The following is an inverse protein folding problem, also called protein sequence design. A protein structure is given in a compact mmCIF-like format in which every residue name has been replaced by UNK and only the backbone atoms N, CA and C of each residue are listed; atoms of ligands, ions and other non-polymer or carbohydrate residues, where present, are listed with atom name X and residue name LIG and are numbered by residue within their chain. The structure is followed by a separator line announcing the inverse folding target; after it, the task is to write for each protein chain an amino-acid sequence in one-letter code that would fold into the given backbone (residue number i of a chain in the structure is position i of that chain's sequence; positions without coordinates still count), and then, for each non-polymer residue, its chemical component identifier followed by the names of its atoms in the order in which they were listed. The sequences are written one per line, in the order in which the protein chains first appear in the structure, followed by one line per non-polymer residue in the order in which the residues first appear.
data_IF_317281446833
#
_entry.id   IF_317281446833
#
_cell.length_a   1.000
_cell.length_b   1.000
_cell.length_c   1.000
_cell.angle_alpha   90.00
_cell.angle_beta   90.00
_cell.angle_gamma   90.00
#
_symmetry.space_group_name_H-M   'P 1'
#
loop_
_entity.id
_entity.type
_entity.pdbx_description
1 polymer ?
#
# COMPACT_ATOMS: atom_id res chain seq x y z
N UNK A 1 -4.90 -2.04 40.58
CA UNK A 1 -5.31 -1.66 39.26
C UNK A 1 -5.80 -0.33 38.75
N UNK A 2 -5.51 0.76 39.75
CA UNK A 2 -5.58 2.05 39.11
C UNK A 2 -4.35 2.41 38.65
N UNK A 3 -3.19 2.23 39.26
CA UNK A 3 -1.49 2.83 39.15
C UNK A 3 -1.71 1.99 37.47
N UNK A 4 -1.56 0.65 37.66
CA UNK A 4 -1.32 0.02 35.74
C UNK A 4 -2.35 0.81 35.04
N UNK A 5 -3.64 0.94 35.33
CA UNK A 5 -3.96 1.38 34.25
C UNK A 5 -3.68 3.39 33.88
N UNK A 6 -2.97 3.71 34.98
CA UNK A 6 -2.51 5.19 34.77
C UNK A 6 -0.82 4.95 33.69
N UNK A 7 -0.14 4.12 34.46
CA UNK A 7 0.81 3.63 33.26
C UNK A 7 0.72 3.67 32.24
N UNK A 8 -0.39 2.77 31.68
CA UNK A 8 -0.55 2.54 30.24
C UNK A 8 -0.83 3.76 29.40
N UNK A 9 -1.89 4.73 30.47
CA UNK A 9 -2.25 6.03 29.87
C UNK A 9 -1.29 6.92 29.39
N UNK A 10 -0.22 6.81 30.54
CA UNK A 10 1.41 7.80 30.85
C UNK A 10 1.69 7.76 29.57
N UNK A 11 2.28 5.86 29.24
CA UNK A 11 2.67 5.61 27.75
C UNK A 11 2.17 6.32 26.96
N UNK A 12 1.05 5.98 26.53
CA UNK A 12 0.21 6.27 25.14
C UNK A 12 0.21 7.54 24.89
N UNK A 13 0.57 8.58 26.43
CA UNK A 13 0.55 9.81 25.69
C UNK A 13 2.13 10.37 25.27
N UNK A 14 3.30 9.77 26.11
CA UNK A 14 4.59 10.11 26.11
C UNK A 14 4.59 9.59 24.08
N UNK A 15 4.01 8.50 23.92
CA UNK A 15 4.53 8.01 22.40
C UNK A 15 3.58 8.92 21.71
N UNK A 16 2.49 9.60 22.12
CA UNK A 16 1.94 10.59 20.97
C UNK A 16 3.00 11.62 21.08
N UNK A 17 3.25 12.18 22.40
CA UNK A 17 4.21 13.40 22.52
C UNK A 17 5.30 13.41 21.54
N UNK A 18 6.08 11.83 21.77
CA UNK A 18 7.52 11.77 20.77
C UNK A 18 7.24 11.80 19.40
N UNK A 19 6.02 11.32 19.22
CA UNK A 19 5.58 11.16 17.28
C UNK A 19 5.60 12.35 16.81
N UNK A 20 4.71 13.84 17.44
CA UNK A 20 4.54 15.01 17.69
C UNK A 20 5.60 15.72 17.71
N UNK A 21 6.75 15.54 18.54
CA UNK A 21 7.97 16.10 18.42
C UNK A 21 8.69 16.10 17.22
N UNK A 22 8.95 14.40 17.07
CA UNK A 22 9.27 14.37 15.44
C UNK A 22 8.80 14.77 14.53
N UNK A 23 7.27 14.65 14.81
CA UNK A 23 6.49 15.52 13.17
C UNK A 23 7.03 16.69 13.08
N UNK A 24 7.14 17.64 14.25
CA UNK A 24 7.75 18.77 13.98
C UNK A 24 9.17 18.99 13.71
N UNK A 25 9.97 18.39 14.58
CA UNK A 25 11.58 18.24 13.90
C UNK A 25 11.34 18.53 12.26
N UNK A 26 10.80 16.89 11.96
CA UNK A 26 10.54 16.72 10.29
C UNK A 26 10.05 17.84 9.54
N UNK A 27 8.90 18.81 9.73
CA UNK A 27 8.86 19.65 9.50
C UNK A 27 9.32 20.81 9.12
N UNK A 28 10.21 21.14 10.47
CA UNK A 28 11.44 22.38 10.52
C UNK A 28 12.40 21.43 9.28
N UNK A 29 12.83 20.25 9.57
CA UNK A 29 13.62 20.37 8.20
C UNK A 29 13.15 20.25 6.78
N UNK A 30 12.11 20.15 6.71
CA UNK A 30 11.85 20.46 5.20
C UNK A 30 11.05 22.09 5.24
N UNK A 31 11.58 23.04 5.69
CA UNK A 31 11.31 24.28 5.38
C UNK A 31 12.93 24.85 5.52
N UNK A 32 13.85 24.33 6.11
CA UNK A 32 15.33 24.45 6.03
C UNK A 32 15.89 23.67 5.09
N UNK A 33 15.42 22.38 4.61
CA UNK A 33 16.92 21.81 3.44
C UNK A 33 15.97 21.05 2.40
N UNK A 34 16.36 21.55 1.10
CA UNK A 34 15.63 21.09 0.11
C UNK A 34 15.39 19.69 0.40
N UNK A 35 14.53 19.12 -0.29
CA UNK A 35 14.29 17.46 -0.84
C UNK A 35 14.00 17.08 0.71
N UNK A 36 14.50 17.60 1.42
CA UNK A 36 13.73 16.98 2.97
C UNK A 36 12.49 16.66 3.17
N UNK A 37 11.08 16.87 2.97
CA UNK A 37 10.08 16.72 2.58
C UNK A 37 10.09 15.11 1.86
N UNK A 38 10.83 14.08 1.38
CA UNK A 38 10.94 13.02 0.66
C UNK A 38 10.90 12.25 2.30
N UNK A 39 11.63 12.93 3.59
CA UNK A 39 12.10 12.03 5.31
C UNK A 39 10.60 12.32 5.63
N UNK A 40 9.48 13.39 4.95
CA UNK A 40 8.60 13.36 6.03
C UNK A 40 7.29 11.83 5.23
N UNK A 41 7.80 11.49 3.99
CA UNK A 41 7.22 11.06 3.05
C UNK A 41 6.95 9.08 3.23
N UNK A 42 8.09 9.06 4.17
CA UNK A 42 8.85 7.70 4.65
C UNK A 42 8.71 7.90 6.05
N UNK A 43 9.15 8.77 6.96
CA UNK A 43 9.29 8.51 8.45
C UNK A 43 7.83 9.13 8.85
N UNK A 44 7.14 9.85 8.69
CA UNK A 44 5.72 10.65 9.34
C UNK A 44 5.14 9.20 9.48
N UNK A 45 4.54 8.53 7.89
CA UNK A 45 3.65 7.33 8.21
C UNK A 45 3.99 6.07 9.38
N UNK A 46 5.20 5.95 9.42
CA UNK A 46 6.00 5.10 10.16
C UNK A 46 5.90 5.55 11.59
N UNK A 47 6.03 6.49 12.09
CA UNK A 47 6.04 7.01 13.20
C UNK A 47 4.20 7.18 13.56
N UNK A 48 3.35 7.27 12.84
CA UNK A 48 2.31 6.83 12.94
C UNK A 48 1.65 5.97 13.07
N UNK A 49 1.89 5.12 12.57
CA UNK A 49 1.66 3.53 12.47
C UNK A 49 2.11 3.19 13.80
N UNK A 50 3.01 3.08 14.26
CA UNK A 50 3.50 2.42 15.14
C UNK A 50 3.04 2.94 16.73
N UNK A 51 2.44 5.04 16.60
CA UNK A 51 2.00 5.25 17.72
C UNK A 51 0.43 4.51 17.40
N UNK A 52 0.00 4.29 16.49
CA UNK A 52 -1.78 3.60 16.20
C UNK A 52 -1.49 1.99 16.76
N UNK A 53 -0.75 1.47 16.39
CA UNK A 53 -0.36 0.21 17.39
C UNK A 53 -0.31 -0.10 18.52
N UNK A 54 -0.10 1.16 19.17
CA UNK A 54 0.28 1.07 21.05
C UNK A 54 -0.74 2.00 21.47
N UNK A 55 -1.47 2.67 20.87
CA UNK A 55 -2.51 4.26 21.68
C UNK A 55 -3.73 3.53 21.14
N UNK A 56 -4.81 4.20 22.34
CA UNK A 56 -6.25 4.00 21.76
C UNK A 56 -6.93 5.38 20.60
N UNK A 57 -7.50 4.66 19.77
CA UNK A 57 -7.93 5.68 19.11
C UNK A 57 -8.36 7.37 19.71
N UNK A 58 -8.55 7.44 21.40
CA UNK A 58 -9.00 8.51 21.45
C UNK A 58 -7.62 9.33 21.35
N UNK A 59 -6.60 8.45 21.85
CA UNK A 59 -5.28 9.40 21.55
C UNK A 59 -4.10 9.16 20.11
N UNK A 60 -4.67 8.40 19.61
CA UNK A 60 -4.63 8.87 18.02
C UNK A 60 -4.98 10.58 17.57
N UNK A 61 -6.57 10.41 17.87
CA UNK A 61 -7.12 11.49 17.51
C UNK A 61 -6.77 13.21 17.50
N UNK A 62 -6.32 12.82 19.30
CA UNK A 62 -5.65 14.22 19.96
C UNK A 62 -4.38 14.63 18.84
N UNK A 63 -3.59 13.38 19.09
CA UNK A 63 -2.25 13.43 18.16
C UNK A 63 -2.57 14.11 16.81
N UNK A 64 -3.60 13.40 16.01
CA UNK A 64 -4.18 14.19 14.67
C UNK A 64 -4.13 15.41 14.74
N UNK A 65 -5.29 15.74 15.90
CA UNK A 65 -5.77 17.50 15.88
C UNK A 65 -4.44 18.21 16.37
N UNK A 66 -3.28 17.69 17.20
CA UNK A 66 -2.09 18.40 17.37
C UNK A 66 -1.21 18.85 16.08
N UNK A 67 -1.39 17.50 14.94
CA UNK A 67 -0.72 17.54 13.98
C UNK A 67 -1.25 18.77 13.19
N UNK A 68 -2.93 18.80 12.80
CA UNK A 68 -3.22 19.68 12.31
C UNK A 68 -3.02 21.23 12.51
N UNK A 69 -2.95 21.23 13.74
CA UNK A 69 -2.30 22.68 14.49
C UNK A 69 -1.28 23.19 14.24
N UNK A 70 -0.24 22.29 14.38
CA UNK A 70 1.03 22.41 13.79
C UNK A 70 1.55 22.69 12.10
N UNK A 71 0.49 22.24 11.58
CA UNK A 71 0.44 22.35 10.12
C UNK A 71 0.31 23.95 9.71
N UNK A 72 0.18 25.10 10.55
CA UNK A 72 -0.10 25.80 10.02
C UNK A 72 1.23 26.95 10.52
N UNK A 73 2.44 26.42 11.09
CA UNK A 73 3.89 27.02 10.78
C UNK A 73 3.98 26.88 9.30
N UNK A 74 3.78 25.84 8.74
CA UNK A 74 4.18 26.01 7.34
C UNK A 74 3.24 25.28 6.39
N UNK A 75 2.17 25.62 6.00
CA UNK A 75 0.73 25.31 5.41
C UNK A 75 0.84 24.80 4.50
N UNK A 76 2.02 24.75 3.13
CA UNK A 76 2.28 23.79 2.44
C UNK A 76 2.62 22.39 2.76
N UNK A 77 3.71 22.39 3.53
CA UNK A 77 4.59 21.41 4.03
C UNK A 77 3.10 20.35 5.06
N UNK A 78 2.44 21.39 5.45
CA UNK A 78 1.48 21.12 6.67
C UNK A 78 0.47 20.13 6.53
N UNK A 79 -0.53 20.72 5.25
CA UNK A 79 -1.27 20.70 3.79
C UNK A 79 -0.55 18.88 3.44
N UNK A 80 -0.01 19.38 2.34
CA UNK A 80 -0.33 18.44 1.37
C UNK A 80 1.10 17.55 1.99
N UNK A 81 2.26 17.59 2.94
CA UNK A 81 2.94 16.12 3.48
C UNK A 81 2.14 15.91 4.50
N UNK A 82 2.58 16.61 5.29
CA UNK A 82 2.44 16.18 7.07
C UNK A 82 0.97 15.47 7.09
N UNK A 83 -0.29 16.18 7.39
CA UNK A 83 -1.20 15.51 7.57
C UNK A 83 -1.78 14.37 6.63
N UNK A 84 -1.65 14.07 5.61
CA UNK A 84 -1.84 13.18 4.57
C UNK A 84 -0.80 11.70 5.18
N UNK A 85 0.42 12.09 5.49
CA UNK A 85 1.22 11.04 5.78
C UNK A 85 1.24 10.62 6.84
N UNK A 86 0.36 11.39 8.13
CA UNK A 86 -0.01 10.88 9.51
C UNK A 86 -1.28 10.01 9.07
N UNK A 87 -1.80 10.31 8.34
CA UNK A 87 -3.13 9.55 8.24
C UNK A 87 -2.94 8.40 7.88
N UNK A 88 -1.97 8.38 6.59
CA UNK A 88 -1.72 7.19 6.28
C UNK A 88 -1.05 6.56 7.14
N UNK A 89 -0.12 6.37 8.13
CA UNK A 89 0.24 5.66 8.78
C UNK A 89 -0.42 5.79 10.07
N UNK A 90 -1.58 6.55 10.25
CA UNK A 90 -2.60 6.03 11.51
C UNK A 90 -3.68 4.67 11.15
N UNK A 91 -3.69 4.60 9.60
CA UNK A 91 -4.84 3.75 9.17
C UNK A 91 -3.91 2.61 9.07
N UNK A 92 -2.64 2.43 8.64
CA UNK A 92 -1.61 1.15 8.45
C UNK A 92 -2.02 0.76 9.92
N UNK A 93 -1.26 1.08 10.90
CA UNK A 93 -1.84 0.52 12.55
C UNK A 93 -2.95 0.67 12.51
N UNK A 94 -3.97 0.69 12.46
CA UNK A 94 -5.46 0.69 12.90
C UNK A 94 -5.67 -0.91 12.01
N UNK A 95 -5.29 -0.66 11.11
CA UNK A 95 -5.50 -2.30 10.25
C UNK A 95 -4.82 -3.35 10.93
N UNK A 96 -3.28 -2.97 10.98
CA UNK A 96 -3.34 -4.19 11.91
C UNK A 96 -3.45 -4.56 12.75
N UNK A 97 -4.27 -3.43 13.77
CA UNK A 97 -4.83 -3.53 14.84
C UNK A 97 -6.11 -5.07 15.18
N UNK A 98 -6.72 -3.87 14.05
CA UNK A 98 -7.98 -4.97 13.18
C UNK A 98 -7.67 -6.39 12.55
N UNK A 99 -6.48 -7.08 12.88
CA UNK A 99 -5.91 -8.24 12.52
C UNK A 99 -6.19 -8.30 10.77
N UNK A 100 -6.44 -7.56 9.98
CA UNK A 100 -6.53 -7.69 8.44
C UNK A 100 -4.87 -8.65 8.18
N UNK A 101 -5.21 -9.60 7.34
CA UNK A 101 -4.17 -10.09 6.24
C UNK A 101 -3.36 -8.86 5.89
N UNK A 102 -2.20 -9.87 5.52
CA UNK A 102 -1.18 -8.73 5.02
C UNK A 102 -1.27 -8.40 3.47
N UNK A 103 -1.66 -8.74 2.69
CA UNK A 103 -1.87 -8.22 1.60
C UNK A 103 -3.24 -6.99 1.63
N UNK A 104 -4.48 -7.48 2.69
CA UNK A 104 -5.17 -6.40 2.44
C UNK A 104 -4.99 -5.53 3.01
N UNK A 105 -3.98 -5.41 3.85
CA UNK A 105 -3.83 -4.10 4.88
C UNK A 105 -2.32 -3.64 3.48
N UNK A 106 -1.78 -4.05 3.11
CA UNK A 106 -0.76 -3.37 2.45
C UNK A 106 -1.71 -2.30 1.47
N UNK A 107 -2.81 -3.42 0.39
CA UNK A 107 -3.39 -2.39 -0.35
C UNK A 107 -4.70 -1.43 -0.03
N UNK A 108 -5.22 -1.73 1.42
CA UNK A 108 -6.21 -0.91 1.92
C UNK A 108 -5.45 0.69 2.51
N UNK A 109 -4.41 0.07 2.80
CA UNK A 109 -3.04 1.90 2.93
C UNK A 109 -2.44 2.35 1.55
N UNK A 110 -2.52 1.14 0.06
CA UNK A 110 -2.20 2.16 -0.74
C UNK A 110 -2.81 2.58 -1.45
N UNK A 111 -4.59 2.31 -1.11
CA UNK A 111 -5.65 2.94 -2.29
C UNK A 111 -5.97 4.26 -1.19
N UNK A 112 -5.45 4.10 0.09
CA UNK A 112 -6.08 5.44 1.23
C UNK A 112 -5.12 6.01 0.95
N UNK A 113 -3.54 5.89 0.67
CA UNK A 113 -2.12 6.58 -0.14
C UNK A 113 -2.61 7.46 -1.00
N UNK A 114 -3.20 6.34 -2.28
CA UNK A 114 -3.65 7.10 -3.25
C UNK A 114 -4.47 7.99 -3.64
N UNK A 115 -5.82 7.70 -2.59
CA UNK A 115 -6.90 9.15 -2.36
C UNK A 115 -6.50 9.67 -2.16
N UNK A 116 -5.76 10.08 -1.04
CA UNK A 116 -5.64 10.80 -0.09
C UNK A 116 -3.87 12.13 -1.23
N UNK A 117 -3.48 11.23 -2.09
CA UNK A 117 -2.41 12.04 -2.89
C UNK A 117 -3.37 12.62 -3.95
N UNK A 118 -4.06 11.94 -4.74
CA UNK A 118 -5.08 12.45 -5.60
C UNK A 118 -6.25 13.47 -5.07
N UNK A 119 -6.16 13.74 -3.64
CA UNK A 119 -7.22 14.73 -3.00
C UNK A 119 -6.26 15.67 -3.43
N UNK A 120 -4.94 16.10 -2.53
CA UNK A 120 -4.40 16.92 -2.73
C UNK A 120 -3.48 17.77 -3.45
N UNK A 121 -3.69 16.63 -4.93
CA UNK A 121 -3.13 17.39 -6.10
C UNK A 121 -4.39 18.28 -6.29
N UNK A 122 -5.36 18.31 -6.28
CA UNK A 122 -6.82 19.08 -6.65
C UNK A 122 -7.05 20.31 -5.77
N UNK A 123 -6.77 19.90 -4.17
CA UNK A 123 -6.52 21.32 -3.12
C UNK A 123 -5.10 22.05 -3.81
N UNK A 124 -4.65 21.21 -4.12
CA UNK A 124 -2.86 22.50 -4.11
C UNK A 124 -3.19 23.30 -5.79
N UNK A 125 -4.31 22.76 -6.34
CA UNK A 125 -4.59 23.42 -7.75
C UNK A 125 -5.77 24.35 -7.55
N UNK A 126 -6.63 24.11 -6.26
CA UNK A 126 -7.73 25.10 -6.16
C UNK A 126 -6.92 26.34 -4.93
N UNK A 127 -5.92 25.83 -4.09
CA UNK A 127 -5.71 27.32 -3.22
C UNK A 127 -4.39 27.88 -3.97
N UNK A 128 -3.61 27.25 -4.46
CA UNK A 128 -2.55 28.03 -5.47
C UNK A 128 -2.80 28.29 -6.70
N UNK A 129 -3.72 28.07 -7.13
CA UNK A 129 -4.07 28.21 -8.82
C UNK A 129 -3.09 27.65 -9.68
N UNK A 130 -2.66 26.68 -9.80
CA UNK A 130 -1.09 25.80 -10.46
C UNK A 130 -1.67 25.08 -10.78
N UNK A 131 -1.83 24.47 -12.25
CA UNK A 131 -2.04 23.18 -12.70
C UNK A 131 -1.13 22.28 -12.55
N UNK A 132 -1.33 21.67 -11.31
CA UNK A 132 -0.13 20.40 -11.72
C UNK A 132 -0.50 19.37 -12.70
N UNK A 133 -1.28 19.18 -13.63
CA UNK A 133 -1.24 18.19 -14.42
C UNK A 133 -0.59 18.84 -15.57
N UNK A 134 -0.95 20.04 -15.90
CA UNK A 134 0.00 20.53 -16.61
C UNK A 134 1.66 20.68 -16.09
N UNK A 135 1.93 21.36 -15.20
CA UNK A 135 3.60 20.80 -14.43
C UNK A 135 4.05 19.33 -14.90
N UNK A 136 3.35 17.86 -14.31
CA UNK A 136 3.86 17.12 -14.86
C UNK A 136 3.66 16.84 -15.65
N UNK A 137 2.90 16.90 -16.98
CA UNK A 137 2.78 16.59 -18.30
C UNK A 137 4.11 17.52 -18.91
N UNK A 138 4.01 18.81 -18.80
CA UNK A 138 5.56 19.25 -18.69
C UNK A 138 6.88 18.38 -18.54
N UNK A 139 7.02 17.92 -17.53
CA UNK A 139 8.00 17.03 -16.75
C UNK A 139 8.31 16.05 -17.80
N UNK A 140 7.11 15.09 -18.18
CA UNK A 140 7.63 13.75 -18.73
C UNK A 140 7.15 14.24 -20.22
N UNK A 141 7.09 15.26 -20.94
CA UNK A 141 7.00 15.49 -22.05
C UNK A 141 5.82 15.26 -22.86
N UNK A 142 4.92 14.78 -22.13
CA UNK A 142 3.35 14.33 -22.73
C UNK A 142 2.54 16.01 -23.20
N UNK A 143 1.38 15.26 -24.02
CA UNK A 143 0.11 16.30 -23.90
C UNK A 143 -0.65 16.09 -22.91
N UNK A 144 -0.93 17.15 -22.07
CA UNK A 144 -1.61 17.26 -21.11
C UNK A 144 -2.99 16.30 -20.94
N UNK A 145 -4.17 16.03 -22.18
CA UNK A 145 -5.07 14.94 -22.50
C UNK A 145 -3.96 13.81 -22.07
N UNK A 146 -3.08 13.40 -22.17
CA UNK A 146 -2.47 12.26 -22.40
C UNK A 146 -1.87 11.73 -20.70
N UNK A 147 -1.93 12.71 -20.27
CA UNK A 147 -1.24 12.97 -18.84
C UNK A 147 -2.14 12.57 -18.12
N UNK A 148 -3.36 13.06 -18.31
CA UNK A 148 -4.24 13.09 -17.54
C UNK A 148 -5.43 11.90 -17.78
N UNK A 149 -4.94 11.01 -18.64
CA UNK A 149 -5.45 9.98 -18.75
C UNK A 149 -4.89 8.97 -18.46
N UNK A 150 -3.03 9.02 -17.98
CA UNK A 150 -2.44 7.84 -17.03
C UNK A 150 -2.35 8.56 -15.70
N UNK A 151 -2.16 9.71 -15.14
CA UNK A 151 -1.94 10.25 -14.13
C UNK A 151 -2.95 9.62 -12.52
N UNK A 152 -4.14 9.06 -12.92
CA UNK A 152 -4.66 8.11 -11.70
C UNK A 152 -3.57 7.13 -11.62
N UNK A 153 -3.24 5.89 -12.38
CA UNK A 153 -2.15 4.75 -11.72
C UNK A 153 -1.00 5.13 -12.04
N UNK A 154 -0.27 6.45 -12.51
CA UNK A 154 0.67 7.15 -12.20
C UNK A 154 0.95 7.19 -10.40
N UNK A 155 0.12 8.37 -10.12
CA UNK A 155 -0.57 8.36 -8.62
C UNK A 155 -0.31 7.32 -7.35
N UNK A 156 -1.32 6.18 -8.34
CA UNK A 156 -1.35 4.95 -7.62
C UNK A 156 -0.20 4.17 -7.25
N UNK A 157 1.06 4.34 -8.75
CA UNK A 157 2.50 3.41 -8.23
C UNK A 157 3.09 4.21 -7.75
N UNK A 158 3.19 5.54 -7.30
CA UNK A 158 3.57 6.09 -6.44
C UNK A 158 3.35 5.63 -5.44
N UNK A 159 2.14 5.70 -4.68
CA UNK A 159 1.52 5.18 -3.34
C UNK A 159 1.84 3.88 -3.17
N UNK A 160 1.71 2.75 -3.83
CA UNK A 160 2.24 1.05 -3.58
C UNK A 160 3.65 1.52 -3.29
N UNK A 161 4.41 2.29 -4.06
CA UNK A 161 5.98 2.20 -3.65
C UNK A 161 5.97 3.12 -2.40
N UNK A 162 5.28 4.25 -1.70
CA UNK A 162 5.16 4.35 -0.34
C UNK A 162 4.94 3.39 0.45
N UNK A 163 3.93 2.94 0.36
CA UNK A 163 3.36 2.01 1.30
C UNK A 163 4.23 1.11 1.27
N UNK A 164 4.91 0.19 0.15
CA UNK A 164 6.16 -1.04 0.18
C UNK A 164 6.83 -0.45 1.38
N UNK A 165 7.46 0.42 1.34
CA UNK A 165 8.84 1.12 1.94
C UNK A 165 7.96 1.18 3.03
N UNK A 166 7.10 2.18 3.48
CA UNK A 166 6.25 1.84 5.10
C UNK A 166 6.36 0.63 5.56
N UNK A 167 6.09 -0.55 4.80
CA UNK A 167 5.42 -1.88 5.17
C UNK A 167 6.46 -2.60 5.84
N UNK A 168 7.82 -2.54 5.07
CA UNK A 168 8.86 -2.91 5.12
C UNK A 168 9.10 -2.83 6.51
N UNK A 169 9.62 -1.24 6.48
CA UNK A 169 10.12 -0.85 8.37
C UNK A 169 9.36 -0.88 9.60
N UNK A 170 7.93 -0.74 8.88
CA UNK A 170 6.73 -1.17 10.53
C UNK A 170 6.88 -2.59 10.54
N UNK A 171 7.11 -3.39 10.00
CA UNK A 171 6.91 -5.11 10.04
C UNK A 171 8.01 -5.18 10.49
N UNK A 172 9.43 -4.56 10.51
CA UNK A 172 10.80 -5.17 11.20
C UNK A 172 10.44 -4.69 13.03
N UNK A 173 9.85 -3.68 13.04
CA UNK A 173 9.56 -3.02 14.38
C UNK A 173 8.46 -3.58 14.89
N UNK A 174 7.57 -4.16 14.20
CA UNK A 174 6.39 -4.90 14.86
C UNK A 174 7.14 -6.10 15.40
N UNK A 175 7.54 -6.88 14.72
CA UNK A 175 8.63 -8.11 15.11
C UNK A 175 9.27 -7.83 16.83
N UNK A 176 9.60 -6.66 17.03
CA UNK A 176 10.41 -5.89 18.27
C UNK A 176 9.10 -5.99 19.48
N UNK A 177 8.21 -5.57 18.81
CA UNK A 177 6.65 -5.54 20.11
C UNK A 177 5.94 -6.76 19.94
N UNK A 178 6.20 -7.74 19.59
CA UNK A 178 5.45 -9.36 19.41
C UNK A 178 3.86 -8.85 18.93
N UNK A 179 4.22 -8.04 17.89
CA UNK A 179 2.77 -8.25 16.96
C UNK A 179 2.78 -9.14 15.80
N UNK A 180 2.29 -9.66 15.96
CA UNK A 180 2.26 -10.79 14.52
C UNK A 180 1.49 -10.61 13.82
N UNK A 181 1.27 -10.41 11.99
CA UNK A 181 0.48 -10.24 11.53
C UNK A 181 -0.33 -11.32 11.12
N UNK A 182 -1.96 -11.84 10.87
CA UNK A 182 -2.41 -12.63 10.17
C UNK A 182 -2.39 -12.81 9.12
N UNK A 183 -2.18 -14.34 8.82
CA UNK A 183 -2.33 -14.75 7.41
C UNK A 183 -3.21 -15.94 7.52
N UNK A 184 -4.63 -15.78 6.61
CA UNK A 184 -5.82 -16.26 6.23
C UNK A 184 -5.13 -17.45 5.12
N UNK A 185 -5.84 -18.52 5.90
CA UNK A 185 -5.11 -20.00 4.51
C UNK A 185 -6.47 -19.51 3.21
N UNK A 186 -7.57 -19.11 3.18
CA UNK A 186 -8.21 -18.70 2.50
C UNK A 186 -7.93 -17.40 1.29
N UNK A 187 -7.32 -16.96 2.01
CA UNK A 187 -6.65 -15.59 1.69
C UNK A 187 -6.32 -15.46 -0.54
N UNK A 188 -5.67 -16.69 -0.87
CA UNK A 188 -4.84 -16.47 -2.10
C UNK A 188 -6.45 -16.62 -2.87
N UNK A 189 -7.68 -17.55 -2.52
CA UNK A 189 -9.14 -17.37 -3.40
C UNK A 189 -9.44 -16.24 -3.44
N UNK A 190 -9.35 -15.45 -2.36
CA UNK A 190 -9.96 -13.93 -2.33
C UNK A 190 -9.39 -12.88 -2.93
N UNK A 191 -8.19 -12.98 -3.11
CA UNK A 191 -6.71 -12.20 -3.88
C UNK A 191 -7.12 -12.61 -5.51
N UNK A 192 -7.86 -13.75 -6.29
CA UNK A 192 -8.06 -14.18 -7.30
C UNK A 192 -8.82 -13.42 -7.68
N UNK A 193 -10.21 -14.00 -6.63
CA UNK A 193 -10.95 -13.18 -7.06
C UNK A 193 -11.32 -11.78 -7.16
N UNK A 194 -10.44 -10.85 -6.69
CA UNK A 194 -10.56 -9.44 -6.14
C UNK A 194 -9.93 -8.78 -7.36
N UNK A 195 -8.46 -10.10 -7.85
CA UNK A 195 -8.21 -9.71 -9.55
C UNK A 195 -8.65 -9.56 -10.78
N UNK A 196 -9.60 -10.73 -10.64
CA UNK A 196 -10.61 -11.13 -11.74
C UNK A 196 -12.00 -9.99 -12.30
N UNK A 197 -11.98 -9.65 -10.59
CA UNK A 197 -13.36 -8.32 -10.64
C UNK A 197 -12.65 -7.20 -11.29
N UNK A 198 -11.33 -6.52 -10.47
CA UNK A 198 -10.79 -5.58 -10.92
C UNK A 198 -10.58 -5.23 -12.23
N UNK A 199 -10.17 -6.93 -13.09
CA UNK A 199 -9.88 -6.94 -14.64
C UNK A 199 -10.97 -7.12 -15.09
N UNK A 200 -12.46 -7.39 -15.04
CA UNK A 200 -12.97 -7.55 -15.82
C UNK A 200 -14.12 -5.85 -15.77
N UNK A 201 -13.85 -4.82 -14.27
CA UNK A 201 -14.56 -4.45 -14.39
C UNK A 201 -13.90 -3.03 -15.13
N UNK A 202 -12.44 -3.04 -15.52
CA UNK A 202 -11.71 -2.07 -16.44
C UNK A 202 -12.02 -2.48 -17.34
N UNK A 203 -12.54 -3.30 -18.17
CA UNK A 203 -13.02 -3.51 -19.73
C UNK A 203 -14.50 -3.17 -19.65
N UNK A 204 -15.64 -3.23 -18.56
CA UNK A 204 -16.78 -2.59 -18.48
C UNK A 204 -16.88 -0.98 -18.83
N UNK A 205 -15.63 -0.51 -18.13
CA UNK A 205 -15.83 1.32 -17.69
C UNK A 205 -15.18 1.70 -19.07
N UNK A 206 -16.15 3.13 -19.32
CA UNK A 206 -16.13 3.52 -20.74
C UNK A 206 -14.76 4.77 -20.35
N UNK A 207 -14.67 5.33 -18.87
CA UNK A 207 -13.61 6.32 -18.64
C UNK A 207 -12.21 5.52 -18.95
N UNK A 208 -11.28 6.13 -19.92
CA UNK A 208 -10.13 5.07 -20.03
C UNK A 208 -9.38 5.72 -18.63
N UNK A 209 -9.09 6.80 -18.37
CA UNK A 209 -8.96 6.96 -16.56
C UNK A 209 -8.90 6.11 -15.89
N UNK A 210 -10.22 5.88 -15.35
CA UNK A 210 -10.80 4.52 -14.12
C UNK A 210 -10.30 3.64 -14.89
N UNK A 211 -10.45 2.95 -15.93
CA UNK A 211 -10.31 1.75 -16.52
C UNK A 211 -8.66 1.38 -16.15
N UNK A 212 -7.85 2.38 -16.78
CA UNK A 212 -6.13 2.21 -16.44
C UNK A 212 -5.73 1.57 -14.89
N UNK A 213 -6.67 2.74 -13.99
CA UNK A 213 -6.32 2.29 -12.59
C UNK A 213 -6.62 1.07 -12.60
N UNK A 214 -8.11 0.88 -12.50
CA UNK A 214 -8.19 -0.68 -12.08
C UNK A 214 -7.80 -1.59 -12.42
N UNK A 215 -7.03 -1.76 -14.15
CA UNK A 215 -6.12 -2.19 -14.36
C UNK A 215 -4.92 -2.12 -13.47
N UNK A 216 -4.19 -1.73 -13.04
CA UNK A 216 -3.25 -1.33 -11.83
C UNK A 216 -3.24 -1.95 -11.34
N UNK A 217 -5.09 -1.87 -10.20
CA UNK A 217 -5.17 -2.54 -9.19
C UNK A 217 -4.97 -4.40 -9.74
N UNK A 218 -5.33 -4.44 -10.50
CA UNK A 218 -5.44 -5.95 -11.31
C UNK A 218 -3.81 -6.78 -11.38
N UNK A 219 -2.69 -5.64 -11.90
CA UNK A 219 -1.49 -6.13 -11.61
C UNK A 219 -0.86 -6.27 -10.38
N UNK A 220 -1.36 -5.42 -9.80
CA UNK A 220 -1.35 -5.63 -7.84
C UNK A 220 -1.22 -6.41 -7.70
N UNK A 221 -2.73 -7.14 -7.73
CA UNK A 221 -3.35 -8.69 -7.10
C UNK A 221 -2.63 -9.45 -7.59
N UNK A 222 -2.62 -9.77 -8.77
CA UNK A 222 -2.09 -11.04 -9.71
C UNK A 222 -0.48 -10.98 -9.04
N UNK A 223 0.40 -10.03 -8.50
CA UNK A 223 1.49 -9.79 -8.31
C UNK A 223 1.78 -10.34 -7.02
N UNK A 224 1.17 -9.42 -6.22
CA UNK A 224 0.84 -10.11 -4.27
C UNK A 224 0.42 -11.76 -4.21
N UNK A 225 -0.61 -12.00 -5.21
CA UNK A 225 -0.89 -13.92 -5.66
C UNK A 225 0.69 -14.74 -5.83
N UNK A 226 1.33 -14.42 -7.20
CA UNK A 226 2.58 -15.20 -7.22
C UNK A 226 3.59 -14.82 -6.14
N UNK A 227 3.14 -13.68 -5.42
CA UNK A 227 4.54 -13.33 -4.42
C UNK A 227 4.24 -14.61 -3.09
N UNK A 228 2.93 -14.58 -2.71
CA UNK A 228 2.78 -15.70 -1.72
C UNK A 228 3.27 -16.58 -1.82
N UNK A 229 2.90 -17.62 -3.78
CA UNK A 229 2.95 -19.03 -3.83
C UNK A 229 4.55 -18.84 -3.87
N UNK A 230 5.43 -18.30 -4.69
CA UNK A 230 6.88 -18.49 -4.60
C UNK A 230 7.33 -18.34 -3.59
N UNK A 231 6.96 -17.54 -2.43
CA UNK A 231 7.46 -17.45 -1.08
C UNK A 231 7.18 -19.02 -0.09
N UNK A 232 6.16 -19.40 -0.61
CA UNK A 232 6.18 -20.71 -0.13
C UNK A 232 7.29 -22.12 -0.71
N UNK A 233 7.14 -21.78 -2.05
CA UNK A 233 7.84 -22.84 -2.60
C UNK A 233 9.65 -22.45 -2.61
N UNK A 234 9.66 -21.59 -2.64
CA UNK A 234 11.41 -21.08 -3.14
C UNK A 234 11.96 -19.57 -2.02
N UNK A 235 12.92 -19.91 -1.29
CA UNK A 235 13.82 -18.97 -0.40
C UNK A 235 14.32 -17.53 -1.50
N UNK A 236 13.62 -17.58 -2.67
CA UNK A 236 13.58 -16.44 -3.49
C UNK A 236 13.76 -15.10 -2.64
N UNK A 237 14.63 -13.80 -2.47
CA UNK A 237 14.48 -13.12 -2.06
C UNK A 237 13.53 -11.94 -1.98
N UNK A 238 12.20 -11.85 -1.12
CA UNK A 238 11.04 -11.14 -1.44
C UNK A 238 11.10 -9.67 -1.94
N UNK A 239 12.35 -9.09 -1.35
CA UNK A 239 12.45 -8.21 -1.95
C UNK A 239 12.69 -8.06 -3.67
N UNK A 240 13.30 -9.42 -4.20
CA UNK A 240 13.74 -9.18 -5.90
C UNK A 240 12.59 -9.04 -6.77
N UNK A 241 11.38 -9.98 -5.81
CA UNK A 241 10.46 -10.40 -6.40
C UNK A 241 9.20 -8.69 -6.16
N UNK A 242 9.17 -8.00 -5.43
CA UNK A 242 8.79 -6.94 -5.40
C UNK A 242 9.41 -5.65 -6.09
N UNK A 243 10.52 -5.52 -6.62
CA UNK A 243 10.92 -5.03 -7.47
C UNK A 243 10.69 -5.21 -8.89
N UNK A 244 10.42 -6.31 -9.30
CA UNK A 244 9.98 -7.02 -10.43
C UNK A 244 8.63 -6.45 -10.60
N UNK A 245 7.75 -6.47 -9.59
CA UNK A 245 6.37 -6.05 -9.42
C UNK A 245 6.34 -4.51 -9.65
N UNK A 246 7.36 -3.63 -9.17
CA UNK A 246 7.63 -1.96 -9.63
C UNK A 246 7.72 -2.07 -11.12
N UNK A 247 8.62 -3.02 -11.08
CA UNK A 247 9.09 -2.47 -12.74
C UNK A 247 8.22 -3.32 -13.39
N UNK A 248 7.16 -3.84 -13.69
CA UNK A 248 5.91 -4.35 -13.87
C UNK A 248 5.11 -3.59 -14.62
N UNK A 249 4.68 -2.83 -13.45
CA UNK A 249 3.53 -1.57 -13.42
C UNK A 249 4.55 -0.52 -14.24
N UNK A 250 5.18 -0.28 -14.01
CA UNK A 250 6.19 0.62 -14.69
C UNK A 250 6.44 0.50 -15.92
N UNK A 251 6.83 -0.29 -16.54
CA UNK A 251 6.82 -1.49 -17.90
C UNK A 251 5.33 -1.29 -18.45
N UNK A 252 4.74 -1.75 -17.47
CA UNK A 252 2.85 -1.54 -18.34
C UNK A 252 2.60 0.52 -18.95
N UNK A 253 3.01 1.05 -17.90
CA UNK A 253 3.01 2.59 -18.02
C UNK A 253 3.83 2.78 -19.00
N UNK A 254 5.07 2.91 -19.02
CA UNK A 254 5.96 2.78 -20.81
C UNK A 254 5.05 2.62 -21.99
N UNK A 255 4.87 1.25 -21.58
CA UNK A 255 4.72 0.46 -22.92
C UNK A 255 3.59 1.23 -23.25
N UNK A 256 2.53 1.87 -22.57
CA UNK A 256 0.86 2.65 -22.90
C UNK A 256 1.21 4.00 -22.96
N UNK A 257 2.12 4.53 -22.81
CA UNK A 257 2.66 6.19 -23.18
C UNK A 257 3.24 5.90 -24.93
N UNK A 258 3.91 4.88 -25.12
CA UNK A 258 5.20 4.64 -26.31
C UNK A 258 3.54 4.62 -27.37
N UNK A 259 2.67 3.75 -27.27
CA UNK A 259 1.94 3.03 -28.27
C UNK A 259 0.48 4.82 -28.25
N UNK A 260 1.23 5.74 -28.90
CA UNK A 260 -0.08 6.51 -28.76
C UNK A 260 -1.49 6.18 -29.81
N UNK A 261 -2.35 6.55 -29.64
CA UNK A 261 -3.86 6.23 -30.17
C UNK A 261 -4.24 5.08 -30.80
N UNK A 262 -3.51 4.10 -30.72
CA UNK A 262 -3.73 2.57 -30.98
C UNK A 262 -3.64 1.76 -30.35
N UNK A 263 -5.29 1.68 -29.57
CA UNK A 263 -5.37 0.79 -28.41
C UNK A 263 -5.93 -0.87 -28.53
N UNK A 264 -4.88 -0.92 -29.76
CA UNK A 264 -5.34 -2.39 -30.14
C UNK A 264 -4.31 -3.15 -29.85
N UNK A 265 -4.64 -4.79 -29.24
CA UNK A 265 -4.00 -6.03 -28.42
C UNK A 265 -2.60 -6.10 -27.44
N UNK A 266 -1.74 -5.34 -28.00
CA UNK A 266 -0.17 -5.38 -26.97
C UNK A 266 -0.74 -5.09 -25.82
N UNK A 267 -1.25 -4.09 -25.34
CA UNK A 267 -1.58 -3.72 -24.46
C UNK A 267 -1.85 -4.79 -23.17
N UNK A 268 -3.15 -5.54 -23.73
CA UNK A 268 -3.94 -6.84 -23.10
C UNK A 268 -2.91 -7.77 -22.62
N UNK A 269 -1.83 -8.04 -23.64
CA UNK A 269 -1.14 -8.92 -23.59
C UNK A 269 -0.35 -9.02 -22.11
N UNK A 270 0.57 -8.53 -21.71
CA UNK A 270 0.83 -8.37 -19.84
C UNK A 270 -0.26 -8.90 -18.88
N UNK A 271 -1.34 -8.21 -19.37
CA UNK A 271 -2.47 -8.48 -18.60
C UNK A 271 -3.51 -9.97 -18.50
N UNK A 272 -3.49 -9.96 -19.91
CA UNK A 272 -3.45 -12.00 -20.60
C UNK A 272 -2.64 -12.74 -19.61
N UNK A 273 -1.28 -12.49 -20.33
CA UNK A 273 -0.14 -13.24 -19.14
C UNK A 273 -0.56 -13.33 -17.74
N UNK A 274 -1.20 -12.03 -16.89
CA UNK A 274 -1.00 -12.04 -15.52
C UNK A 274 -2.31 -13.03 -14.87
N UNK A 275 -3.10 -13.02 -15.93
CA UNK A 275 -4.17 -13.81 -15.63
C UNK A 275 -4.28 -15.32 -15.87
N UNK A 276 -3.56 -15.83 -17.21
CA UNK A 276 -3.20 -16.99 -17.34
C UNK A 276 -2.15 -17.19 -16.58
N UNK A 277 -1.25 -16.94 -16.10
CA UNK A 277 -0.58 -17.18 -14.57
C UNK A 277 -1.33 -17.74 -13.49
N UNK A 278 -2.31 -16.69 -13.26
CA UNK A 278 -2.76 -16.95 -12.26
C UNK A 278 -3.67 -17.76 -11.97
N UNK A 279 -4.39 -18.38 -13.13
CA UNK A 279 -5.25 -19.59 -13.74
C UNK A 279 -4.32 -20.85 -13.62
N UNK A 280 -3.23 -20.88 -13.97
CA UNK A 280 -2.66 -21.74 -13.94
C UNK A 280 -2.04 -21.91 -12.27
N UNK A 281 -1.90 -21.30 -11.45
CA UNK A 281 -1.60 -21.13 -10.30
C UNK A 281 -2.52 -21.72 -9.22
N UNK A 282 -3.60 -21.20 -9.85
CA UNK A 282 -4.95 -21.92 -9.13
C UNK A 282 -5.20 -23.46 -9.22
N UNK A 283 -4.82 -23.90 -10.30
CA UNK A 283 -5.24 -25.58 -11.22
C UNK A 283 -3.55 -25.99 -10.21
N UNK A 284 -2.63 -25.45 -10.23
CA UNK A 284 -1.14 -26.02 -9.54
C UNK A 284 -1.62 -26.00 -7.34
N UNK A 285 -2.33 -25.00 -7.23
CA UNK A 285 -2.65 -24.61 -5.44
C UNK A 285 -3.49 -25.69 -5.34
N UNK A 286 -4.78 -26.00 -6.30
CA UNK A 286 -5.98 -27.02 -5.90
C UNK A 286 -5.34 -28.34 -6.43
N UNK A 287 -4.49 -28.78 -7.09
CA UNK A 287 -3.73 -30.18 -7.17
C UNK A 287 -2.68 -30.46 -6.17
N UNK A 288 -1.86 -29.23 -5.73
CA UNK A 288 -0.88 -29.61 -4.43
C UNK A 288 -2.20 -29.97 -3.52
N UNK A 289 -2.83 -29.07 -2.68
CA UNK A 289 -3.38 -28.88 -1.68
C UNK A 289 -4.46 -30.45 -1.32
N UNK A 290 -5.07 -31.20 -2.86
CA UNK A 290 -5.84 -32.51 -2.86
C UNK A 290 -4.61 -33.34 -2.60
N UNK A 291 -3.11 -32.86 -3.34
CA UNK A 291 -1.94 -34.13 -2.77
C UNK A 291 -1.44 -34.20 -1.11
N UNK A 292 -1.98 -33.09 -0.41
CA UNK A 292 -1.19 -32.68 1.13
C UNK A 292 -2.20 -33.58 1.63
N UNK A 293 -3.81 -33.47 0.96
CA UNK A 293 -4.49 -34.23 1.91
C UNK A 293 -4.83 -35.68 1.43
N UNK A 294 -4.03 -36.27 0.85
CA UNK A 294 -4.08 -37.23 0.79
C UNK A 294 -2.74 -37.99 1.38
N UNK A 295 -1.48 -37.45 1.84
CA UNK A 295 -0.88 -37.41 2.71
C UNK A 295 -1.08 -37.65 4.09
N UNK A 296 -2.04 -36.82 3.95
CA UNK A 296 -2.47 -36.79 5.86
C UNK A 296 -3.51 -38.00 6.29
N UNK A 297 -3.71 -38.47 4.97
CA UNK A 297 -5.15 -39.24 5.63
C UNK A 297 -4.11 -40.46 5.07
N UNK A 298 -3.17 -40.88 4.71
CA UNK A 298 -2.08 -42.05 4.72
C UNK A 298 -1.32 -42.08 6.33
N UNK A 299 -1.21 -41.28 7.05
CA UNK A 299 -0.79 -40.68 8.17
C UNK A 299 -1.55 -41.17 9.60
N UNK A 300 -3.20 -41.57 9.28
CA UNK A 300 -4.11 -41.74 10.48
C UNK A 300 -4.04 -43.05 10.66
N UNK A 301 -3.08 -44.15 10.46
CA UNK A 301 -3.50 -45.44 10.84
C UNK A 301 -2.74 -46.51 11.63
N UNK A 302 -1.14 -45.41 11.95
CA UNK A 302 -0.06 -46.17 13.02
C UNK A 302 -0.20 -45.78 14.10
N UNK A 303 -1.41 -45.25 14.75
CA UNK A 303 -1.43 -44.85 16.32
C UNK A 303 -1.78 -45.74 17.45
N UNK A 304 -2.05 -47.03 16.91
CA UNK A 304 -2.11 -48.33 18.07
C UNK A 304 -0.63 -48.71 18.64
N UNK A 305 -0.34 -48.98 19.66
CA UNK A 305 0.92 -49.22 20.28
C UNK A 305 1.36 -48.67 20.93
N UNK A 306 0.93 -48.07 22.01
CA UNK A 306 1.33 -48.53 23.40
C UNK A 306 3.26 -47.95 23.70
N UNK A 307 3.64 -47.24 24.59
CA UNK A 307 3.05 -46.91 25.84
C UNK A 307 4.21 -45.36 26.45
#
# INVERSE_FOLDING_TARGET
MKSKRNLVKNREIALAGIALSLSIIFLGLSYVIPFSSFLMIIFIPFLSALLAIRSSLKNQFIFLLAVVLISFIDIQEGLFYLIPNVIIGLVYGNLVNFKLDRSLLFLGTSTISFLLSYVAIYLINFIYKIDLFLVFSNLFRLEESQFKLIAPLFFFALSVIQTLIMTLTVQDEMKKFNVSTYDNRYQFYILVGINLLFYLLSLLIKNKAISYLLLGYSVLYGTINIIYEFSYKCKINKIILSILLIISIFVSLYIFVGIGNNLNSLVLAPQIITIIISCIFITMYSYMHKHEKLTLNSFYFDNNMVE
#
